data_IF_354303848526
#
_entry.id   IF_354303848526
#
_cell.length_a   1.000
_cell.length_b   1.000
_cell.length_c   1.000
_cell.angle_alpha   90.00
_cell.angle_beta   90.00
_cell.angle_gamma   90.00
#
_symmetry.space_group_name_H-M   'P 1'
#
loop_
_entity.id
_entity.type
_entity.pdbx_description
1 polymer ?
#
# COMPACT_ATOMS: atom_id res chain seq x y z
N UNK A 1 -4.67 3.79 3.53
CA UNK A 1 -4.84 5.34 2.68
C UNK A 1 -4.40 4.76 1.30
N UNK A 2 -4.53 5.31 0.08
CA UNK A 2 -3.89 5.19 -1.09
C UNK A 2 -3.72 6.22 -1.98
N UNK A 3 -3.12 6.74 -2.99
CA UNK A 3 -3.65 7.36 -4.03
C UNK A 3 -4.77 7.31 -5.04
N UNK A 4 -5.11 8.19 -5.54
CA UNK A 4 -6.45 8.34 -6.43
C UNK A 4 -5.89 7.15 -8.20
N UNK A 5 -6.76 6.59 -8.64
CA UNK A 5 -6.40 5.29 -9.49
C UNK A 5 -5.35 4.49 -8.82
N UNK A 6 -4.86 4.21 -7.72
CA UNK A 6 -3.95 3.31 -6.94
C UNK A 6 -2.38 4.34 -7.09
N UNK A 7 -2.03 5.77 -7.86
CA UNK A 7 -0.98 6.09 -8.17
C UNK A 7 -0.46 6.66 -7.16
N UNK A 8 0.41 6.89 -6.48
CA UNK A 8 1.47 7.52 -5.45
C UNK A 8 3.36 7.33 -5.85
N UNK A 9 3.74 8.47 -5.53
CA UNK A 9 4.82 8.29 -5.66
C UNK A 9 5.57 7.80 -4.47
N UNK A 10 6.78 7.29 -4.36
CA UNK A 10 7.52 6.76 -3.03
C UNK A 10 8.08 7.90 -2.21
N UNK A 11 8.15 9.15 -2.95
CA UNK A 11 8.48 9.99 -1.71
C UNK A 11 7.09 10.62 -1.27
N UNK A 12 6.03 10.48 -1.75
CA UNK A 12 4.39 10.60 -1.34
C UNK A 12 4.03 9.93 -0.13
N UNK A 13 4.14 8.57 -0.81
CA UNK A 13 3.72 7.45 0.68
C UNK A 13 4.79 7.83 1.89
N UNK A 14 6.37 8.01 1.53
CA UNK A 14 6.88 8.43 3.04
C UNK A 14 6.64 9.37 3.42
N UNK A 15 5.95 10.33 2.85
CA UNK A 15 5.34 11.67 3.45
C UNK A 15 4.14 11.82 4.09
N UNK A 16 2.98 10.63 3.40
CA UNK A 16 2.42 10.09 4.18
C UNK A 16 2.09 9.31 5.40
N UNK A 17 3.69 8.22 5.38
CA UNK A 17 3.42 7.47 6.58
C UNK A 17 3.78 8.18 7.81
N UNK A 18 4.71 9.03 7.68
CA UNK A 18 4.58 10.23 8.47
C UNK A 18 3.99 10.94 8.84
N UNK A 19 3.36 11.71 8.39
CA UNK A 19 2.09 12.49 8.65
C UNK A 19 0.93 11.88 9.58
N UNK A 20 0.58 10.82 8.92
CA UNK A 20 -0.40 9.87 9.59
C UNK A 20 0.03 9.27 10.64
N UNK A 21 1.50 9.15 10.86
CA UNK A 21 2.24 8.13 12.32
C UNK A 21 1.42 6.70 11.74
N UNK A 22 1.69 6.50 10.44
CA UNK A 22 0.97 5.12 9.94
C UNK A 22 2.21 3.95 10.45
N UNK A 23 1.76 2.67 10.78
CA UNK A 23 2.47 1.39 10.81
C UNK A 23 3.70 1.07 9.67
N UNK A 24 3.52 1.90 8.30
CA UNK A 24 4.26 1.42 7.35
C UNK A 24 3.02 1.55 6.05
N UNK A 25 3.88 1.17 4.64
CA UNK A 25 3.30 1.17 3.94
C UNK A 25 3.72 0.37 2.45
N UNK A 26 2.87 -0.05 2.20
CA UNK A 26 3.07 -1.26 1.06
C UNK A 26 2.61 -0.27 -0.25
N UNK A 27 3.74 -0.09 -0.95
CA UNK A 27 4.62 0.03 -2.30
C UNK A 27 4.71 -0.99 -3.68
N UNK A 28 3.84 -0.48 -4.56
CA UNK A 28 3.11 -1.61 -5.75
C UNK A 28 4.12 -0.94 -7.12
N UNK A 29 5.83 -1.24 -7.09
CA UNK A 29 6.28 -0.75 -7.95
C UNK A 29 8.19 -1.58 -8.13
N UNK A 30 8.51 -1.69 -9.11
CA UNK A 30 9.85 -2.33 -9.61
C UNK A 30 10.73 -0.85 -9.69
N UNK A 31 10.71 -0.28 -8.87
CA UNK A 31 11.63 1.29 -8.75
C UNK A 31 11.58 1.45 -10.57
N UNK A 32 12.91 0.88 -10.97
CA UNK A 32 13.42 1.66 -12.31
C UNK A 32 13.43 0.66 -13.28
N UNK A 33 12.95 -1.02 -13.09
CA UNK A 33 12.69 -1.86 -13.79
C UNK A 33 11.33 -1.86 -14.62
N UNK A 34 11.91 -2.04 -16.05
CA UNK A 34 10.54 -2.05 -16.75
C UNK A 34 9.42 -2.88 -16.64
N UNK A 35 8.46 -1.70 -16.59
CA UNK A 35 6.43 -2.66 -16.42
C UNK A 35 6.03 -3.41 -17.55
N UNK A 36 5.12 -3.82 -17.30
CA UNK A 36 4.74 -5.29 -18.43
C UNK A 36 4.52 -6.13 -18.32
N UNK A 37 3.62 -6.97 -18.96
CA UNK A 37 3.03 -8.42 -18.70
C UNK A 37 4.38 -9.30 -18.94
N UNK A 38 5.38 -9.22 -18.87
CA UNK A 38 6.69 -9.80 -19.74
C UNK A 38 7.62 -8.84 -18.82
N UNK A 39 7.41 -8.40 -18.22
CA UNK A 39 8.71 -7.19 -17.21
C UNK A 39 8.18 -7.69 -16.06
N UNK A 40 9.15 -6.74 -14.87
CA UNK A 40 9.10 -6.52 -13.46
C UNK A 40 7.98 -6.34 -12.77
N UNK A 41 7.38 -6.92 -11.35
CA UNK A 41 6.57 -6.12 -10.73
C UNK A 41 7.14 -6.67 -8.89
N UNK A 42 7.08 -5.35 -8.36
CA UNK A 42 8.23 -5.19 -7.02
C UNK A 42 6.73 -4.92 -6.04
N UNK A 43 6.88 -5.62 -4.74
CA UNK A 43 6.03 -5.19 -3.55
C UNK A 43 7.17 -4.85 -2.61
N UNK A 44 7.47 -3.19 -2.35
CA UNK A 44 8.34 -3.07 -1.22
C UNK A 44 7.61 -2.22 0.09
N UNK A 45 8.06 -2.47 1.16
CA UNK A 45 7.22 -2.41 2.55
C UNK A 45 8.25 -1.15 3.20
N UNK A 46 7.55 -0.05 3.22
CA UNK A 46 8.32 1.20 4.17
C UNK A 46 7.41 0.76 5.50
N UNK A 47 9.07 1.00 6.67
CA UNK A 47 7.92 0.96 8.16
C UNK A 47 7.74 2.40 8.44
N UNK A 48 7.54 2.71 9.98
CA UNK A 48 6.62 4.20 10.31
C UNK A 48 7.46 5.48 10.17
N UNK A 49 8.54 5.27 9.93
CA UNK A 49 9.54 6.25 9.47
C UNK A 49 9.12 6.76 8.18
N UNK A 50 8.54 6.04 7.25
CA UNK A 50 8.43 6.73 6.06
C UNK A 50 10.06 5.91 5.11
N UNK A 51 10.84 5.07 5.63
CA UNK A 51 11.74 4.51 5.19
C UNK A 51 11.83 2.95 4.60
N UNK A 52 12.68 2.68 3.76
CA UNK A 52 12.27 0.88 3.55
C UNK A 52 12.57 0.06 4.72
N UNK A 53 12.39 -0.57 4.72
CA UNK A 53 12.12 -2.02 5.96
C UNK A 53 13.62 -2.53 6.19
N UNK A 54 13.95 -2.12 7.33
CA UNK A 54 15.08 -2.75 7.46
C UNK A 54 15.46 -4.37 7.64
N UNK A 55 16.34 -4.63 7.20
CA UNK A 55 16.70 -6.54 6.98
C UNK A 55 16.26 -7.42 7.85
N UNK A 56 16.19 -6.91 9.49
CA UNK A 56 15.35 -7.36 10.63
C UNK A 56 13.71 -7.62 10.36
N UNK A 57 13.53 -6.64 9.50
CA UNK A 57 11.83 -6.91 9.00
C UNK A 57 12.10 -7.74 7.72
N UNK A 58 12.45 -7.69 6.99
CA UNK A 58 12.22 -8.37 5.45
C UNK A 58 12.85 -9.97 5.96
N UNK A 59 13.49 -10.16 6.42
CA UNK A 59 13.94 -11.83 7.41
C UNK A 59 12.89 -12.38 7.96
N UNK A 60 12.18 -11.53 8.57
CA UNK A 60 11.15 -11.98 9.62
C UNK A 60 9.74 -12.32 8.46
N UNK A 61 9.39 -11.63 7.35
CA UNK A 61 8.51 -11.37 6.12
C UNK A 61 8.95 -12.93 5.66
N UNK A 62 10.28 -12.79 5.13
CA UNK A 62 10.78 -13.80 4.29
C UNK A 62 10.55 -15.75 5.07
N UNK A 63 11.00 -15.41 6.39
CA UNK A 63 10.82 -17.02 7.17
C UNK A 63 9.39 -16.98 7.31
N UNK A 64 8.00 -15.65 7.21
CA UNK A 64 6.61 -16.27 7.48
C UNK A 64 6.41 -16.92 6.37
N UNK A 65 6.55 -16.46 5.01
CA UNK A 65 6.45 -16.32 4.03
C UNK A 65 6.57 -17.98 3.22
N UNK A 66 7.66 -18.89 4.30
CA UNK A 66 8.01 -19.99 3.71
C UNK A 66 7.14 -20.70 4.79
N UNK A 67 6.59 -20.43 5.80
CA UNK A 67 5.71 -21.66 6.65
C UNK A 67 4.08 -20.77 6.38
N UNK A 68 3.92 -20.21 5.94
CA UNK A 68 2.17 -19.53 5.86
C UNK A 68 1.65 -20.81 5.25
N UNK A 69 0.46 -21.13 5.93
CA UNK A 69 -0.32 -22.48 5.26
C UNK A 69 -1.88 -21.48 4.82
N UNK A 70 -2.09 -20.82 5.98
CA UNK A 70 -3.25 -19.50 5.31
C UNK A 70 -3.62 -18.21 5.04
N UNK A 71 -4.18 -17.67 4.61
CA UNK A 71 -4.17 -15.98 4.69
C UNK A 71 -6.00 -15.79 4.97
N UNK A 72 -6.25 -14.47 5.46
CA UNK A 72 -7.75 -14.19 5.15
C UNK A 72 -7.69 -12.63 5.06
N UNK A 73 -8.90 -13.27 4.15
CA UNK A 73 -9.46 -12.36 3.37
C UNK A 73 -11.19 -12.25 3.99
N UNK A 74 -11.82 -10.93 3.18
CA UNK A 74 -13.30 -11.06 3.44
C UNK A 74 -13.94 -11.90 2.15
N UNK A 75 -15.16 -12.28 2.80
CA UNK A 75 -15.78 -13.18 2.69
C UNK A 75 -16.65 -12.48 0.94
N UNK A 76 -16.74 -11.11 0.93
CA UNK A 76 -17.63 -10.39 0.02
C UNK A 76 -16.70 -9.21 0.01
N UNK A 77 -16.15 -9.11 -1.42
CA UNK A 77 -15.68 -7.69 -1.70
C UNK A 77 -16.15 -6.56 -1.42
N UNK A 78 -15.40 -5.48 -0.79
CA UNK A 78 -16.11 -4.37 -0.59
C UNK A 78 -15.94 -3.17 -2.10
N UNK A 79 -17.16 -2.77 -1.93
CA UNK A 79 -17.22 -2.20 -3.60
C UNK A 79 -16.34 -0.39 -3.34
N UNK A 80 -15.40 -0.40 -3.38
CA UNK A 80 -14.27 0.15 -3.04
C UNK A 80 -14.17 0.81 -4.79
N UNK A 81 -14.47 1.95 -4.63
CA UNK A 81 -14.02 2.84 -5.93
C UNK A 81 -13.12 4.05 -5.31
N UNK A 82 -11.92 3.35 -6.21
CA UNK A 82 -10.72 4.29 -6.07
C UNK A 82 -9.90 5.24 -6.63
N UNK A 83 -11.54 5.75 -7.55
CA UNK A 83 -11.14 7.02 -8.49
C UNK A 83 -11.74 8.18 -7.96
N UNK A 84 -12.53 7.57 -6.57
CA UNK A 84 -13.28 8.51 -5.85
C UNK A 84 -12.40 9.09 -4.67
N UNK A 85 -11.88 10.43 -4.36
CA UNK A 85 -11.13 11.16 -3.18
C UNK A 85 -11.95 11.03 -2.24
N UNK A 86 -11.51 11.40 -0.69
CA UNK A 86 -11.67 11.76 0.48
C UNK A 86 -12.19 10.09 1.11
N UNK A 87 -12.54 10.23 2.37
CA UNK A 87 -12.97 9.28 3.12
C UNK A 87 -14.15 8.29 3.57
N UNK A 88 -13.91 7.35 2.98
CA UNK A 88 -14.98 6.26 2.65
C UNK A 88 -15.30 5.12 3.75
N UNK A 89 -16.35 5.45 4.30
CA UNK A 89 -16.47 4.22 5.23
C UNK A 89 -17.31 2.54 4.59
N UNK A 90 -16.79 1.41 4.97
CA UNK A 90 -17.58 0.23 4.96
C UNK A 90 -18.05 -0.28 6.34
N UNK A 91 -19.23 -0.66 6.63
CA UNK A 91 -19.42 -1.53 7.15
C UNK A 91 -19.76 -3.38 6.85
N UNK A 92 -18.36 -4.39 8.25
CA UNK A 92 -17.89 -5.51 7.62
C UNK A 92 -18.94 -6.48 8.35
N UNK A 93 -18.89 -7.56 7.87
CA UNK A 93 -20.09 -9.22 8.30
C UNK A 93 -19.75 -9.29 9.43
N UNK A 94 -18.68 -8.81 10.70
CA UNK A 94 -18.24 -8.74 11.81
C UNK A 94 -18.52 -7.93 12.60
N UNK A 95 -19.10 -6.94 12.06
CA UNK A 95 -19.60 -5.67 12.72
C UNK A 95 -18.46 -4.56 13.45
N UNK A 96 -17.15 -4.83 12.23
CA UNK A 96 -16.58 -3.59 12.15
C UNK A 96 -16.36 -2.88 11.23
N UNK A 97 -15.95 -1.67 11.57
CA UNK A 97 -15.48 -0.65 10.28
C UNK A 97 -14.09 -0.83 9.64
N UNK A 98 -14.01 -0.57 8.01
CA UNK A 98 -12.88 -0.45 7.32
C UNK A 98 -13.09 1.09 6.50
N UNK A 99 -11.97 2.16 7.58
CA UNK A 99 -12.28 3.31 6.55
C UNK A 99 -11.06 3.36 5.45
N UNK A 100 -11.37 4.04 4.46
CA UNK A 100 -10.58 3.96 3.25
C UNK A 100 -10.34 5.37 2.87
N UNK A 101 -9.46 6.33 2.89
CA UNK A 101 -8.99 7.44 2.69
C UNK A 101 -8.36 7.55 1.21
N UNK A 102 -8.66 8.03 -0.09
CA UNK A 102 -7.80 8.36 -1.12
C UNK A 102 -7.55 9.59 -1.12
N UNK A 103 -6.39 10.07 -1.79
CA UNK A 103 -5.86 11.16 -1.57
C UNK A 103 -5.32 11.61 -3.23
N UNK A 104 -5.39 13.27 -3.75
CA UNK A 104 -5.16 13.05 -4.77
C UNK A 104 -3.66 13.68 -5.08
N UNK A 105 -2.77 13.36 -5.83
CA UNK A 105 -1.28 13.42 -5.82
C UNK A 105 -0.70 13.80 -7.58
N UNK A 106 -0.78 14.74 -7.48
CA UNK A 106 -0.20 15.40 -8.83
C UNK A 106 1.35 15.44 -8.68
N UNK A 107 1.82 14.25 -9.89
CA UNK A 107 3.09 14.12 -9.97
C UNK A 107 3.40 15.24 -11.16
N UNK A 108 4.08 16.32 -10.70
CA UNK A 108 5.09 17.52 -10.75
C UNK A 108 5.69 16.93 -11.38
N UNK A 109 5.54 16.69 -13.00
CA UNK A 109 7.03 16.51 -13.60
C UNK A 109 7.66 17.60 -14.06
N UNK A 110 8.93 17.79 -13.27
CA UNK A 110 10.27 18.63 -13.67
C UNK A 110 10.21 18.29 -14.71
N UNK A 111 9.92 18.45 -16.27
CA UNK A 111 10.95 18.94 -17.08
C UNK A 111 11.72 19.79 -17.31
#
# INVERSE_FOLDING_TARGET
MAGQHGILSTPAASCLIRHHQAQGGILLTASHNPGGLDADFGIKYNVENGGPAPEKVTDTIYEVTKTITQYRTIAVPLPIDITKLGDHVFHLSNGKEFKASFFAFSIIFVS
#
